data_IF_098484110351
#
_entry.id   IF_098484110351
#
_cell.length_a   1.000
_cell.length_b   1.000
_cell.length_c   1.000
_cell.angle_alpha   90.00
_cell.angle_beta   90.00
_cell.angle_gamma   90.00
#
_symmetry.space_group_name_H-M   'P 1'
#
loop_
_entity.id
_entity.type
_entity.pdbx_description
1 polymer ?
#
# COMPACT_ATOMS: atom_id res chain seq x y z
N UNK A 1 31.94 -26.70 4.10
CA UNK A 1 30.42 -26.90 4.60
C UNK A 1 30.07 -25.68 5.33
N UNK A 2 29.32 -24.82 4.09
CA UNK A 2 28.77 -23.82 4.63
C UNK A 2 27.34 -24.26 4.64
N UNK A 3 26.68 -23.48 5.80
CA UNK A 3 25.18 -23.56 6.25
C UNK A 3 24.41 -22.60 5.07
N UNK A 4 24.22 -22.67 4.23
CA UNK A 4 22.88 -22.27 3.31
C UNK A 4 21.43 -22.29 4.53
N UNK A 5 21.63 -21.32 4.76
CA UNK A 5 20.21 -21.26 5.99
C UNK A 5 19.05 -20.93 5.04
N UNK A 6 18.45 -20.77 4.06
CA UNK A 6 17.43 -20.61 3.28
C UNK A 6 16.32 -20.45 3.86
N UNK A 7 15.99 -19.46 4.61
CA UNK A 7 14.72 -18.95 5.60
C UNK A 7 13.50 -19.23 4.42
N UNK A 8 12.62 -20.22 4.43
CA UNK A 8 11.34 -20.10 3.46
C UNK A 8 10.87 -19.38 4.67
N UNK A 9 9.54 -18.57 3.40
CA UNK A 9 8.53 -17.96 4.20
C UNK A 9 7.55 -18.66 3.96
N UNK A 10 7.25 -19.72 5.14
CA UNK A 10 6.10 -20.89 4.83
C UNK A 10 4.30 -19.37 4.75
N UNK A 11 3.49 -20.06 3.95
CA UNK A 11 2.69 -19.63 3.64
C UNK A 11 1.48 -20.03 4.29
N UNK A 12 1.93 -20.86 5.39
CA UNK A 12 0.91 -21.65 6.11
C UNK A 12 -0.18 -20.91 7.37
N UNK A 13 -1.56 -21.17 7.60
CA UNK A 13 -2.13 -20.25 8.30
C UNK A 13 -2.07 -20.83 9.98
N UNK A 14 -1.43 -21.76 9.45
CA UNK A 14 -0.49 -22.33 11.26
C UNK A 14 0.55 -22.10 11.73
N UNK A 15 1.53 -21.72 10.63
CA UNK A 15 2.80 -21.02 10.72
C UNK A 15 2.87 -20.47 11.79
N UNK A 16 3.61 -20.94 13.14
CA UNK A 16 4.04 -19.58 14.46
C UNK A 16 4.78 -18.77 13.86
N UNK A 17 4.69 -17.47 14.31
CA UNK A 17 5.26 -16.03 14.05
C UNK A 17 7.05 -16.59 14.00
N UNK A 18 7.42 -16.87 12.10
CA UNK A 18 9.18 -17.06 11.94
C UNK A 18 9.24 -15.95 12.34
N UNK A 19 10.67 -16.47 12.64
CA UNK A 19 11.95 -15.44 13.04
C UNK A 19 11.13 -14.58 11.84
N UNK A 20 11.71 -12.83 11.60
CA UNK A 20 11.74 -11.53 10.80
C UNK A 20 12.64 -12.31 9.76
N UNK A 21 12.02 -12.16 8.74
CA UNK A 21 13.32 -12.34 7.65
C UNK A 21 14.34 -12.03 7.69
N UNK A 22 15.59 -12.32 7.14
CA UNK A 22 17.12 -11.35 7.45
C UNK A 22 16.81 -10.21 6.17
N UNK A 23 17.01 -9.04 7.02
CA UNK A 23 16.86 -7.38 6.81
C UNK A 23 18.30 -6.85 6.62
N UNK A 24 17.82 -6.58 5.22
CA UNK A 24 19.31 -5.35 4.92
C UNK A 24 18.38 -3.83 5.21
N UNK A 25 19.75 -3.10 6.23
CA UNK A 25 19.19 -1.80 6.22
C UNK A 25 19.88 -1.01 5.40
N UNK A 26 18.89 -0.72 4.08
CA UNK A 26 19.34 -0.08 2.87
C UNK A 26 18.12 0.79 2.40
N UNK A 27 18.55 2.43 2.55
CA UNK A 27 17.47 3.10 1.69
C UNK A 27 18.05 2.57 -0.03
N UNK A 28 16.48 2.14 -0.64
CA UNK A 28 16.34 2.34 -1.99
C UNK A 28 17.24 2.50 -3.46
N UNK A 29 17.38 4.41 -2.91
CA UNK A 29 18.45 5.40 -2.92
C UNK A 29 19.96 4.64 -2.94
N UNK A 30 20.42 4.02 -2.41
CA UNK A 30 21.33 3.48 -2.21
C UNK A 30 21.43 1.84 -2.65
N UNK A 31 20.82 1.19 -3.17
CA UNK A 31 20.65 -0.33 -3.61
C UNK A 31 21.79 -0.71 -5.02
N UNK A 32 22.61 -1.77 -4.54
CA UNK A 32 23.50 -2.21 -5.57
C UNK A 32 23.28 -3.79 -6.13
N UNK A 33 23.59 -4.00 -7.34
CA UNK A 33 23.45 -5.38 -7.49
C UNK A 33 23.63 -6.54 -6.44
N UNK A 34 24.97 -6.29 -5.31
CA UNK A 34 25.26 -7.04 -4.57
C UNK A 34 24.10 -7.54 -3.13
N UNK A 35 23.05 -6.58 -3.76
CA UNK A 35 21.96 -6.36 -2.18
C UNK A 35 21.06 -6.96 -2.64
N UNK A 36 21.07 -7.74 -3.99
CA UNK A 36 20.16 -8.63 -4.66
C UNK A 36 20.32 -9.49 -5.69
N UNK A 37 21.69 -10.47 -5.13
CA UNK A 37 22.01 -11.13 -5.99
C UNK A 37 22.05 -12.36 -4.93
N UNK A 38 21.19 -13.39 -6.27
CA UNK A 38 21.20 -14.89 -5.38
C UNK A 38 19.90 -14.99 -4.78
N UNK A 39 19.07 -13.94 -5.46
CA UNK A 39 16.95 -13.97 -5.26
C UNK A 39 16.50 -14.34 -7.12
N UNK A 40 15.22 -15.27 -6.30
CA UNK A 40 14.85 -15.41 -7.89
C UNK A 40 14.04 -14.11 -8.44
N UNK A 41 13.51 -13.33 -7.30
CA UNK A 41 12.60 -12.45 -7.55
C UNK A 41 12.27 -11.42 -6.66
N UNK A 42 12.50 -10.15 -6.77
CA UNK A 42 11.72 -9.10 -5.90
C UNK A 42 10.29 -8.36 -6.26
N UNK A 43 9.85 -8.13 -5.12
CA UNK A 43 8.69 -7.64 -4.59
C UNK A 43 8.88 -6.43 -4.15
N UNK A 44 8.73 -5.17 -4.97
CA UNK A 44 9.04 -3.82 -4.55
C UNK A 44 7.89 -3.06 -4.31
N UNK A 45 7.65 -3.04 -3.00
CA UNK A 45 6.51 -2.19 -2.12
C UNK A 45 7.31 -0.86 -1.87
N UNK A 46 8.34 -0.48 -1.51
CA UNK A 46 9.11 0.60 -1.49
C UNK A 46 8.48 2.28 -1.92
N UNK A 47 7.59 3.08 -1.74
CA UNK A 47 7.46 4.30 -1.78
C UNK A 47 7.20 4.83 -1.11
N UNK A 48 7.14 6.72 -0.87
CA UNK A 48 6.13 7.64 -0.19
C UNK A 48 5.02 7.02 -0.64
N UNK A 49 3.85 7.39 -0.26
CA UNK A 49 2.81 6.95 -0.60
C UNK A 49 1.96 8.45 -0.82
N UNK A 50 0.74 8.37 -1.44
CA UNK A 50 0.03 9.37 -1.95
C UNK A 50 -0.40 9.96 -0.57
N UNK A 51 0.41 10.79 0.21
CA UNK A 51 0.21 11.41 1.76
C UNK A 51 0.21 13.02 1.63
N UNK A 52 0.16 14.00 2.58
CA UNK A 52 0.03 14.92 2.59
C UNK A 52 1.81 15.72 2.35
N UNK A 53 2.75 14.43 2.87
CA UNK A 53 3.57 14.62 2.83
C UNK A 53 4.76 14.67 1.28
N UNK A 54 3.87 13.76 0.31
CA UNK A 54 4.33 13.79 -0.84
C UNK A 54 4.35 14.98 -1.51
N UNK A 55 3.02 16.25 -0.90
CA UNK A 55 2.95 17.49 -1.32
C UNK A 55 4.23 18.13 -1.27
N UNK A 56 4.64 17.88 0.26
CA UNK A 56 5.40 18.50 0.78
C UNK A 56 6.53 19.32 -0.28
N UNK A 57 7.70 18.01 -0.76
CA UNK A 57 8.77 17.81 -1.48
C UNK A 57 8.30 16.83 -2.97
N UNK A 58 7.60 17.56 -3.95
CA UNK A 58 8.10 16.48 -5.25
C UNK A 58 9.02 16.09 -5.76
N UNK A 59 10.61 16.64 -5.11
CA UNK A 59 11.50 16.22 -5.77
C UNK A 59 12.14 15.08 -5.00
N UNK A 60 12.15 14.86 -3.82
CA UNK A 60 12.09 14.22 -3.08
C UNK A 60 11.16 12.66 -3.41
N UNK A 61 9.66 13.29 -3.94
CA UNK A 61 8.99 12.32 -3.73
C UNK A 61 9.57 11.70 -5.65
N UNK A 62 9.99 12.08 -6.39
CA UNK A 62 10.61 11.60 -7.94
C UNK A 62 12.04 10.89 -7.39
N UNK A 63 12.77 11.77 -6.45
CA UNK A 63 13.92 10.89 -5.75
C UNK A 63 13.73 8.93 -5.29
N UNK A 64 12.89 9.18 -4.97
CA UNK A 64 12.80 7.95 -3.91
C UNK A 64 11.46 7.08 -4.70
N UNK A 65 10.34 7.27 -5.43
CA UNK A 65 9.67 6.85 -6.02
C UNK A 65 9.65 6.06 -7.38
N UNK A 66 10.38 7.66 -8.15
CA UNK A 66 10.70 6.95 -9.45
C UNK A 66 12.24 6.38 -9.64
N UNK A 67 13.17 7.59 -9.64
CA UNK A 67 14.37 7.63 -9.74
C UNK A 67 14.94 5.79 -8.85
N UNK A 68 15.06 6.29 -7.72
CA UNK A 68 15.13 4.77 -6.80
C UNK A 68 15.05 3.33 -7.43
N UNK A 69 13.21 3.47 -7.59
CA UNK A 69 12.78 2.46 -8.18
C UNK A 69 13.55 1.95 -9.25
N UNK A 70 14.02 2.48 -10.19
CA UNK A 70 14.40 2.34 -12.00
C UNK A 70 15.55 1.57 -11.34
N UNK A 71 16.20 2.12 -9.89
CA UNK A 71 17.63 1.86 -10.09
C UNK A 71 17.66 0.41 -9.43
N UNK A 72 16.54 0.17 -8.88
CA UNK A 72 16.81 -1.13 -7.85
C UNK A 72 15.90 -2.13 -9.11
N UNK A 73 15.29 -2.02 -10.22
CA UNK A 73 15.02 -2.63 -11.38
C UNK A 73 16.53 -2.76 -11.89
N UNK A 74 17.31 -1.84 -12.02
CA UNK A 74 18.61 -2.19 -13.07
C UNK A 74 19.36 -2.77 -12.13
N UNK A 75 19.45 -2.98 -10.85
CA UNK A 75 20.64 -3.63 -10.09
C UNK A 75 20.07 -5.10 -10.20
N UNK A 76 18.57 -5.59 -10.02
CA UNK A 76 18.22 -6.83 -9.87
C UNK A 76 18.09 -7.18 -11.29
N UNK A 77 18.04 -6.72 -12.60
CA UNK A 77 18.20 -7.28 -13.88
C UNK A 77 20.22 -7.46 -13.70
N UNK A 78 21.02 -6.71 -13.69
CA UNK A 78 22.37 -7.00 -13.46
C UNK A 78 22.76 -8.30 -12.86
N UNK A 79 22.10 -8.38 -11.70
CA UNK A 79 22.69 -9.21 -10.69
C UNK A 79 21.97 -10.36 -11.01
N UNK A 80 20.98 -10.89 -12.33
CA UNK A 80 20.05 -11.79 -12.86
C UNK A 80 19.13 -12.36 -12.48
N UNK A 81 18.49 -11.17 -11.19
CA UNK A 81 16.82 -11.71 -10.70
C UNK A 81 15.82 -11.38 -12.31
N UNK A 82 15.27 -12.58 -12.10
CA UNK A 82 14.65 -12.59 -13.26
C UNK A 82 13.18 -12.51 -13.17
N UNK A 83 12.80 -11.96 -12.04
CA UNK A 83 11.15 -11.73 -11.98
C UNK A 83 11.62 -10.13 -11.23
N UNK A 84 9.89 -9.41 -11.19
CA UNK A 84 10.35 -8.04 -10.64
C UNK A 84 9.13 -7.25 -10.76
N UNK A 85 8.55 -7.85 -9.35
CA UNK A 85 6.59 -7.18 -9.35
C UNK A 85 6.68 -5.61 -8.52
N UNK A 86 6.27 -5.02 -9.46
CA UNK A 86 6.10 -3.80 -8.85
C UNK A 86 4.81 -3.48 -8.33
N UNK A 87 4.81 -2.72 -7.32
CA UNK A 87 3.89 -2.59 -6.52
C UNK A 87 3.40 -0.92 -7.56
N UNK A 88 2.46 -1.28 -8.14
CA UNK A 88 1.88 0.29 -9.18
C UNK A 88 0.45 1.27 -7.82
N UNK A 89 -0.26 1.62 -8.93
CA UNK A 89 -1.21 2.05 -8.90
C UNK A 89 -2.72 2.79 -9.41
N UNK A 90 -3.64 1.88 -8.92
CA UNK A 90 -4.98 2.89 -10.17
C UNK A 90 -5.01 4.11 -10.00
N UNK A 91 -3.81 4.79 -8.84
CA UNK A 91 -3.51 6.54 -8.94
C UNK A 91 -3.18 6.95 -10.29
N UNK A 92 -2.68 6.55 -10.82
CA UNK A 92 -2.13 6.89 -12.13
C UNK A 92 -3.44 7.09 -13.23
N UNK A 93 -4.52 6.58 -13.21
CA UNK A 93 -5.87 6.98 -13.80
C UNK A 93 -6.12 8.33 -13.42
N UNK A 94 -5.79 8.81 -12.64
CA UNK A 94 -6.46 10.49 -11.76
C UNK A 94 -7.95 10.36 -11.80
N UNK A 95 -7.93 11.36 -12.47
CA UNK A 95 -8.96 12.46 -12.82
C UNK A 95 -10.22 11.27 -13.65
N UNK A 96 -10.85 10.48 -14.06
CA UNK A 96 -11.75 9.83 -15.05
C UNK A 96 -13.24 10.08 -14.70
N UNK A 97 -14.11 9.86 -15.74
CA UNK A 97 -15.39 10.07 -15.30
C UNK A 97 -16.40 8.70 -14.48
N UNK A 98 -17.25 8.52 -14.73
CA UNK A 98 -18.10 7.03 -14.11
C UNK A 98 -17.72 6.07 -15.03
N UNK A 99 -17.47 6.04 -16.16
CA UNK A 99 -16.30 4.92 -16.41
C UNK A 99 -15.30 3.66 -15.76
N UNK A 100 -15.59 2.53 -15.82
CA UNK A 100 -14.77 1.66 -15.33
C UNK A 100 -13.62 1.36 -16.25
N UNK A 101 -12.19 2.04 -15.67
CA UNK A 101 -10.99 1.71 -16.59
C UNK A 101 -10.54 0.44 -15.91
N UNK A 102 -10.10 0.20 -17.61
CA UNK A 102 -9.33 -1.42 -17.49
C UNK A 102 -7.64 -1.14 -17.58
N UNK A 103 -6.60 -1.90 -17.90
CA UNK A 103 -5.50 -1.23 -17.77
C UNK A 103 -4.50 -1.16 -19.04
N UNK A 104 -5.79 -0.57 -20.41
CA UNK A 104 -6.02 -0.10 -21.31
C UNK A 104 -6.34 1.56 -21.33
N UNK A 105 -6.80 1.96 -19.90
CA UNK A 105 -7.04 3.25 -19.75
C UNK A 105 -5.55 4.38 -20.20
N UNK A 106 -6.15 5.37 -19.92
CA UNK A 106 -5.29 6.34 -20.36
C UNK A 106 -4.66 6.71 -19.17
N UNK A 107 -3.38 7.50 -19.08
CA UNK A 107 -3.07 7.84 -17.39
C UNK A 107 -2.99 9.25 -17.29
N UNK A 108 -3.99 9.83 -16.40
CA UNK A 108 -4.10 11.32 -16.04
C UNK A 108 -3.61 11.78 -14.58
N UNK A 109 -2.46 11.22 -13.84
CA UNK A 109 -2.14 11.03 -12.84
C UNK A 109 -1.91 12.98 -12.20
N UNK A 110 -2.67 13.21 -11.18
CA UNK A 110 -2.97 15.11 -10.74
C UNK A 110 -1.63 14.99 -9.82
N UNK A 111 -0.93 13.99 -9.24
CA UNK A 111 -0.46 14.19 -7.68
C UNK A 111 1.54 13.62 -8.26
N UNK A 112 2.34 14.36 -7.67
CA UNK A 112 3.26 13.60 -7.67
C UNK A 112 3.82 12.07 -7.47
N UNK A 113 2.94 11.31 -6.39
CA UNK A 113 2.73 9.83 -6.34
C UNK A 113 2.58 9.17 -7.92
N UNK A 114 1.43 10.22 -8.40
CA UNK A 114 0.45 9.17 -9.50
C UNK A 114 2.16 9.06 -10.16
N UNK A 115 2.21 10.43 -10.75
CA UNK A 115 3.30 10.89 -12.03
C UNK A 115 4.68 10.00 -11.94
N UNK A 116 4.98 10.05 -10.67
CA UNK A 116 6.20 8.76 -10.25
C UNK A 116 6.07 7.37 -10.69
N UNK A 117 4.89 6.83 -10.22
CA UNK A 117 4.40 5.42 -10.58
C UNK A 117 4.14 5.38 -12.35
N UNK A 118 3.98 5.78 -13.19
CA UNK A 118 3.63 6.46 -14.07
C UNK A 118 4.76 6.11 -15.17
N UNK A 119 5.87 6.69 -14.28
CA UNK A 119 7.01 7.11 -14.71
C UNK A 119 8.06 5.39 -14.40
N UNK A 120 7.99 4.97 -13.44
CA UNK A 120 7.95 3.73 -13.10
C UNK A 120 8.04 2.49 -14.32
N UNK A 121 6.49 2.62 -14.19
CA UNK A 121 6.07 1.53 -15.25
C UNK A 121 6.68 1.46 -17.05
N UNK A 122 6.98 3.15 -17.27
CA UNK A 122 7.38 3.31 -18.36
C UNK A 122 8.91 2.66 -18.41
N UNK A 123 9.88 3.20 -17.50
CA UNK A 123 11.53 3.13 -17.47
C UNK A 123 11.46 1.92 -17.61
N UNK A 124 10.67 1.15 -16.22
CA UNK A 124 10.99 -0.38 -15.90
C UNK A 124 10.73 -1.44 -16.93
N UNK A 125 9.78 -1.19 -17.46
CA UNK A 125 9.21 -2.10 -18.44
C UNK A 125 9.95 -2.04 -20.30
N UNK A 126 10.66 -1.04 -20.13
CA UNK A 126 12.40 -0.82 -21.02
C UNK A 126 13.40 -1.63 -20.50
N UNK A 127 13.54 -2.04 -19.67
CA UNK A 127 14.30 -3.33 -18.98
C UNK A 127 13.56 -4.75 -19.39
N UNK A 128 12.66 -4.72 -19.61
CA UNK A 128 12.02 -5.75 -20.15
C UNK A 128 12.72 -6.71 -20.82
N UNK A 129 12.90 -7.86 -20.59
CA UNK A 129 14.04 -8.79 -22.10
C UNK A 129 13.65 -10.43 -21.82
N UNK A 130 14.52 -11.19 -22.12
CA UNK A 130 13.88 -12.77 -22.10
C UNK A 130 14.78 -13.02 -20.82
N UNK A 131 15.51 -12.24 -19.93
CA UNK A 131 16.16 -12.94 -18.50
C UNK A 131 15.49 -11.64 -17.68
N UNK A 132 15.18 -10.90 -17.76
CA UNK A 132 14.44 -9.75 -16.91
C UNK A 132 12.96 -9.37 -17.23
N UNK A 133 11.63 -9.87 -15.90
CA UNK A 133 10.09 -10.07 -16.24
C UNK A 133 9.71 -8.84 -15.38
N UNK A 134 9.85 -7.32 -16.16
CA UNK A 134 8.88 -6.86 -14.96
C UNK A 134 7.58 -7.13 -14.78
N UNK A 135 6.70 -7.05 -13.97
CA UNK A 135 5.11 -6.83 -13.85
C UNK A 135 4.44 -5.90 -13.08
N UNK A 136 3.40 -4.95 -13.30
CA UNK A 136 3.13 -3.48 -12.19
C UNK A 136 1.63 -4.31 -12.02
N UNK A 137 1.73 -4.37 -10.50
CA UNK A 137 0.72 -4.81 -10.01
C UNK A 137 -0.65 -3.16 -9.30
N UNK A 138 -0.95 -2.41 -10.98
CA UNK A 138 -1.93 -1.42 -10.24
C UNK A 138 -2.95 -1.37 -9.08
N UNK A 139 -2.81 -1.42 -7.99
CA UNK A 139 -3.47 -1.97 -6.90
C UNK A 139 -4.46 -0.70 -6.78
N UNK A 140 -5.78 -0.83 -6.54
CA UNK A 140 -6.89 0.04 -6.04
C UNK A 140 -6.53 0.09 -4.57
N UNK A 141 -7.19 1.64 -4.09
CA UNK A 141 -6.89 2.01 -2.26
C UNK A 141 -7.00 0.71 -1.39
N UNK A 142 -5.63 0.07 -1.22
CA UNK A 142 -5.88 -0.67 0.08
C UNK A 142 -6.74 -0.33 1.45
N UNK A 143 -7.17 -1.55 2.14
CA UNK A 143 -7.39 -1.11 3.46
C UNK A 143 -7.31 -2.24 4.32
N UNK A 144 -7.90 -2.36 5.45
CA UNK A 144 -7.94 -3.63 6.72
C UNK A 144 -6.88 -3.77 7.25
N UNK A 145 -6.64 -4.86 8.46
CA UNK A 145 -5.82 -4.53 9.59
C UNK A 145 -4.62 -5.26 9.21
N UNK A 146 -3.35 -4.78 9.69
CA UNK A 146 -2.14 -4.91 9.39
C UNK A 146 -1.32 -5.06 10.45
N UNK A 147 -0.03 -5.16 10.50
CA UNK A 147 1.15 -5.25 11.62
C UNK A 147 1.19 -3.92 11.71
N UNK A 148 1.19 -3.27 10.57
CA UNK A 148 1.74 -1.65 10.28
C UNK A 148 0.56 -0.95 10.11
N UNK A 149 -0.68 -0.55 10.77
CA UNK A 149 -1.60 -0.30 10.51
C UNK A 149 -1.48 1.22 9.75
N UNK A 150 -2.28 1.13 8.95
CA UNK A 150 -2.55 3.27 8.75
C UNK A 150 -3.67 3.04 8.61
N UNK A 151 -4.10 4.36 9.61
CA UNK A 151 -5.44 4.87 9.81
C UNK A 151 -5.86 5.89 8.95
N UNK A 152 -4.77 6.23 7.88
CA UNK A 152 -5.30 7.28 7.10
C UNK A 152 -5.40 7.30 5.76
N UNK A 153 -6.04 5.76 5.79
CA UNK A 153 -6.65 5.49 4.07
C UNK A 153 -7.67 5.41 4.73
N UNK A 154 -9.06 5.51 3.42
CA UNK A 154 -10.54 6.47 3.60
C UNK A 154 -11.13 5.16 4.57
N UNK A 155 -10.77 3.68 3.93
CA UNK A 155 -11.34 2.83 4.94
C UNK A 155 -11.19 2.87 6.18
N UNK A 156 -10.02 2.73 6.63
CA UNK A 156 -9.55 2.54 8.03
C UNK A 156 -9.71 3.86 8.52
N UNK A 157 -9.75 4.87 8.18
CA UNK A 157 -9.21 6.37 8.55
C UNK A 157 -11.55 6.57 8.96
N UNK A 158 -12.35 6.28 8.12
CA UNK A 158 -13.34 6.20 8.63
C UNK A 158 -14.29 5.52 9.84
N UNK A 159 -13.48 4.15 9.77
CA UNK A 159 -14.02 3.11 10.61
C UNK A 159 -12.69 3.68 11.89
N UNK A 160 -12.09 4.33 11.78
CA UNK A 160 -11.62 4.51 13.27
C UNK A 160 -11.54 5.69 14.05
N UNK A 161 -12.42 6.96 12.68
CA UNK A 161 -12.72 8.16 13.55
C UNK A 161 -14.26 7.47 14.24
N UNK A 162 -15.42 6.55 13.63
CA UNK A 162 -16.45 6.41 14.03
C UNK A 162 -16.15 5.72 15.29
N UNK A 163 -15.40 4.46 15.70
CA UNK A 163 -15.03 4.14 16.88
C UNK A 163 -14.49 4.96 17.57
N UNK A 164 -13.84 5.67 17.73
CA UNK A 164 -13.15 6.91 18.39
C UNK A 164 -13.89 7.82 18.97
N UNK A 165 -14.84 8.58 18.56
CA UNK A 165 -15.36 10.11 18.24
C UNK A 165 -16.86 9.43 18.22
N UNK A 166 -17.17 8.73 17.43
CA UNK A 166 -18.94 8.19 17.02
C UNK A 166 -18.91 9.38 15.74
N UNK A 167 -17.99 9.94 15.10
CA UNK A 167 -17.68 10.27 13.74
C UNK A 167 -18.02 9.43 12.69
N UNK A 168 -18.33 9.57 11.90
CA UNK A 168 -18.11 8.98 10.40
C UNK A 168 -17.56 10.43 10.04
N UNK A 169 -15.99 10.81 9.57
CA UNK A 169 -15.68 12.37 9.36
C UNK A 169 -15.40 11.89 7.79
N UNK A 170 -16.67 12.66 7.12
CA UNK A 170 -15.98 12.93 5.26
C UNK A 170 -15.27 13.78 5.36
N UNK A 171 -14.35 14.40 4.82
CA UNK A 171 -13.55 15.54 4.84
C UNK A 171 -13.43 15.98 3.32
N UNK A 172 -14.12 15.56 2.30
CA UNK A 172 -15.06 16.26 0.76
C UNK A 172 -16.63 16.15 1.05
N UNK A 173 -16.82 16.40 -0.16
CA UNK A 173 -18.48 16.65 -0.40
C UNK A 173 -19.14 14.68 -0.20
N UNK A 174 -18.17 14.00 -0.70
CA UNK A 174 -18.12 12.30 -0.41
C UNK A 174 -18.49 11.81 -1.42
N UNK A 175 -18.91 12.56 -2.85
CA UNK A 175 -19.33 12.35 -3.97
C UNK A 175 -18.10 11.61 -4.94
N UNK A 176 -17.04 11.34 -4.72
CA UNK A 176 -15.93 10.74 -5.27
C UNK A 176 -15.55 9.17 -5.32
N UNK A 177 -15.43 7.90 -6.52
CA UNK A 177 -15.47 7.01 -6.63
C UNK A 177 -14.47 6.61 -6.19
N UNK A 178 -14.05 5.53 -5.47
CA UNK A 178 -12.55 4.78 -4.80
C UNK A 178 -12.49 3.52 -4.89
N UNK A 179 -11.98 2.84 -5.66
CA UNK A 179 -11.24 1.20 -6.01
C UNK A 179 -10.86 1.00 -4.91
N UNK A 180 -11.24 -0.05 -4.54
CA UNK A 180 -10.61 -0.51 -2.83
C UNK A 180 -10.51 -1.97 -3.27
N UNK A 181 -9.28 -1.99 -2.08
CA UNK A 181 -8.36 -3.72 -2.15
C UNK A 181 -8.42 -3.78 -0.91
N UNK A 182 -8.84 -5.11 -0.24
CA UNK A 182 -8.20 -5.24 1.22
C UNK A 182 -6.80 -5.74 0.84
N UNK A 183 -6.06 -5.80 2.20
CA UNK A 183 -4.76 -5.93 2.33
C UNK A 183 -4.42 -7.40 2.17
N UNK A 184 -5.09 -8.35 2.54
CA UNK A 184 -5.01 -9.74 2.40
C UNK A 184 -5.22 -9.77 0.65
N UNK A 185 -6.08 -9.85 0.54
CA UNK A 185 -5.80 -10.09 -1.60
C UNK A 185 -5.42 -8.93 -1.59
N UNK A 186 -4.57 -8.03 -1.49
CA UNK A 186 -3.42 -7.49 -2.29
C UNK A 186 -2.18 -8.32 -2.14
N UNK A 187 -1.84 -8.95 -0.78
CA UNK A 187 -1.18 -9.71 -0.63
C UNK A 187 -1.16 -10.89 -1.70
N UNK A 188 -2.44 -11.39 -1.61
CA UNK A 188 -2.78 -12.83 -2.78
C UNK A 188 -2.69 -12.42 -4.26
N UNK A 189 -2.75 -11.47 -4.67
CA UNK A 189 -2.64 -10.91 -5.54
C UNK A 189 -0.77 -10.99 -5.99
N UNK A 190 0.36 -10.36 -5.18
CA UNK A 190 1.44 -10.30 -5.36
C UNK A 190 2.14 -11.69 -5.13
N UNK A 191 1.55 -12.89 -4.60
CA UNK A 191 1.77 -14.27 -4.26
C UNK A 191 1.30 -15.02 -6.08
N UNK A 192 0.06 -14.62 -6.39
CA UNK A 192 -0.47 -15.21 -7.43
C UNK A 192 0.19 -14.99 -8.81
N UNK A 193 0.76 -14.01 -8.84
CA UNK A 193 1.69 -13.41 -9.71
C UNK A 193 3.36 -13.19 -9.49
N UNK A 194 3.54 -13.83 -8.11
CA UNK A 194 5.05 -14.46 -7.98
C UNK A 194 4.98 -15.51 -8.69
N UNK A 195 4.25 -16.78 -8.52
CA UNK A 195 4.09 -17.95 -8.82
C UNK A 195 3.44 -17.99 -10.66
N UNK A 196 3.19 -17.07 -10.50
CA UNK A 196 2.23 -17.22 -12.39
C UNK A 196 3.47 -18.29 -13.82
N UNK A 197 3.23 -18.60 -14.37
CA UNK A 197 3.80 -18.54 -15.75
C UNK A 197 4.38 -17.32 -16.41
N UNK A 198 5.96 -17.34 -16.91
CA UNK A 198 6.35 -15.88 -17.36
C UNK A 198 5.57 -15.41 -18.15
N UNK A 199 5.43 -16.20 -19.30
CA UNK A 199 4.19 -15.66 -20.67
C UNK A 199 3.18 -15.07 -20.20
N UNK A 200 2.20 -15.54 -19.39
CA UNK A 200 1.04 -14.33 -18.74
C UNK A 200 1.40 -13.13 -18.05
N UNK A 201 2.26 -13.19 -17.92
CA UNK A 201 2.72 -11.46 -16.26
C UNK A 201 3.90 -11.02 -16.91
N UNK A 202 4.61 -11.13 -18.24
CA UNK A 202 5.88 -10.87 -18.88
C UNK A 202 5.33 -9.63 -19.12
N UNK A 203 6.05 -8.23 -19.28
CA UNK A 203 6.25 -6.79 -18.98
C UNK A 203 4.04 -6.60 -18.94
N UNK A 204 3.80 -6.94 -18.26
CA UNK A 204 1.64 -7.29 -18.16
C UNK A 204 1.68 -5.96 -16.94
N UNK A 205 0.38 -5.13 -17.37
CA UNK A 205 -0.25 -4.69 -15.79
C UNK A 205 -1.31 -5.39 -16.20
N UNK A 206 -1.89 -5.19 -13.96
CA UNK A 206 -3.10 -5.60 -13.70
C UNK A 206 -3.81 -4.76 -12.78
N UNK A 207 -4.48 -4.40 -13.16
CA UNK A 207 -5.49 -3.84 -11.78
C UNK A 207 -5.43 -4.67 -10.47
N UNK A 208 -5.55 -4.43 -9.28
CA UNK A 208 -5.25 -5.33 -8.22
C UNK A 208 -6.81 -5.01 -7.56
N UNK A 209 -7.70 -5.73 -7.27
CA UNK A 209 -8.72 -5.65 -6.49
C UNK A 209 -10.28 -6.65 -7.02
N UNK A 210 -11.17 -5.92 -6.69
CA UNK A 210 -12.79 -6.69 -7.64
C UNK A 210 -13.09 -5.51 -7.91
N UNK A 211 -13.89 -5.74 -9.05
CA UNK A 211 -14.46 -4.73 -10.04
C UNK A 211 -15.52 -4.19 -9.14
N UNK A 212 -16.35 -5.47 -8.41
CA UNK A 212 -17.50 -4.72 -7.29
C UNK A 212 -17.19 -4.13 -6.30
N UNK A 213 -15.98 -3.92 -6.13
CA UNK A 213 -15.60 -3.59 -4.94
C UNK A 213 -14.97 -1.18 -5.13
N UNK A 214 -15.99 -1.30 -6.20
CA UNK A 214 -16.12 0.87 -6.49
C UNK A 214 -17.10 0.71 -5.19
N UNK A 215 -16.78 1.92 -4.41
CA UNK A 215 -17.60 2.68 -3.95
C UNK A 215 -17.48 4.27 -4.15
N UNK A 216 -18.61 5.11 -3.85
CA UNK A 216 -18.57 6.32 -3.63
C UNK A 216 -17.79 6.28 -1.89
N UNK A 217 -17.61 7.94 -1.42
CA UNK A 217 -16.96 7.56 -0.09
C UNK A 217 -18.27 7.96 0.64
N UNK A 218 -18.72 8.64 0.13
CA UNK A 218 -20.36 8.50 1.04
C UNK A 218 -21.01 7.39 1.19
N UNK A 219 -21.31 6.20 0.28
CA UNK A 219 -21.41 5.13 0.53
C UNK A 219 -21.05 4.01 1.35
N UNK A 220 -19.42 4.17 1.61
CA UNK A 220 -18.60 4.11 2.22
C UNK A 220 -18.90 4.32 4.02
N UNK A 221 -19.56 5.62 4.06
CA UNK A 221 -19.37 6.67 5.39
C UNK A 221 -21.24 5.88 5.98
N UNK A 222 -22.18 5.51 4.93
CA UNK A 222 -23.29 4.66 5.02
C UNK A 222 -22.94 2.99 6.03
N UNK A 223 -21.90 2.47 4.88
CA UNK A 223 -21.58 1.00 5.69
C UNK A 223 -20.75 1.42 7.58
N UNK A 224 -19.87 2.21 7.00
CA UNK A 224 -19.26 2.58 8.41
C UNK A 224 -20.27 2.49 9.17
N UNK A 225 -21.28 3.61 9.07
CA UNK A 225 -22.68 4.08 10.34
C UNK A 225 -23.12 2.62 10.45
N UNK A 226 -23.91 2.00 9.45
CA UNK A 226 -24.61 0.80 9.87
C UNK A 226 -23.27 -0.44 10.87
N UNK A 227 -22.29 -0.28 10.50
CA UNK A 227 -21.32 -1.21 11.64
C UNK A 227 -20.89 -0.73 13.26
N UNK A 228 -20.90 0.87 12.76
CA UNK A 228 -20.62 1.10 14.35
C UNK A 228 -21.75 2.44 14.65
N UNK A 229 -22.78 1.29 15.21
CA UNK A 229 -24.19 1.27 15.62
C UNK A 229 -23.61 2.95 17.02
N UNK A 230 -25.07 4.18 16.51
CA UNK A 230 -24.59 5.20 17.49
C UNK A 230 -23.66 6.26 16.89
N UNK A 231 -22.70 6.11 15.61
CA UNK A 231 -21.80 6.70 14.87
C UNK A 231 -22.90 7.80 14.19
N UNK A 232 -22.48 9.14 13.78
CA UNK A 232 -23.13 9.91 12.58
C UNK A 232 -22.00 10.52 11.28
N UNK A 233 -22.53 10.65 10.67
CA UNK A 233 -21.67 10.91 9.48
C UNK A 233 -21.88 12.34 9.45
N UNK A 234 -20.55 12.86 9.58
CA UNK A 234 -20.37 13.98 9.42
C UNK A 234 -19.52 15.01 8.05
N UNK A 235 -19.53 16.01 7.77
CA UNK A 235 -18.82 16.22 6.82
C UNK A 235 -17.93 17.48 7.08
N UNK A 236 -16.53 18.01 7.31
CA UNK A 236 -15.59 18.69 7.47
C UNK A 236 -16.25 20.27 6.71
N UNK A 237 -15.92 20.99 7.32
CA UNK A 237 -16.49 22.77 6.93
C UNK A 237 -15.99 22.80 5.80
N UNK A 238 -16.56 23.52 4.28
CA UNK A 238 -15.54 23.96 2.92
C UNK A 238 -15.09 22.45 2.80
N UNK A 239 -15.12 21.76 2.61
CA UNK A 239 -15.46 20.29 1.83
C UNK A 239 -16.19 20.27 0.62
N UNK A 240 -15.29 20.36 -0.58
CA UNK A 240 -15.66 20.18 -1.59
C UNK A 240 -15.11 19.15 -2.56
N UNK A 241 -15.18 19.09 -3.66
CA UNK A 241 -15.56 17.28 -4.77
C UNK A 241 -14.38 17.15 -4.16
N UNK A 242 -13.42 15.91 -4.45
CA UNK A 242 -12.08 15.32 -4.42
C UNK A 242 -12.25 15.04 -6.17
N UNK A 243 -11.00 16.03 -6.52
CA UNK A 243 -10.83 15.44 -7.91
C UNK A 243 -10.47 14.58 -8.57
N UNK A 244 -10.32 13.57 -7.60
CA UNK A 244 -9.91 12.17 -7.78
C UNK A 244 -11.28 11.19 -7.36
N UNK A 245 -10.91 11.13 -8.17
CA UNK A 245 -12.87 9.89 -8.87
C UNK A 245 -12.56 9.01 -9.63
N UNK A 246 -12.24 8.09 -9.97
CA UNK A 246 -12.37 6.81 -10.84
C UNK A 246 -12.89 5.19 -10.44
N UNK A 247 -13.01 4.96 -11.33
CA UNK A 247 -13.87 3.17 -10.99
C UNK A 247 -13.00 2.62 -11.56
N UNK A 248 -12.41 1.11 -11.04
CA UNK A 248 -11.78 0.43 -12.20
C UNK A 248 -11.91 -1.04 -12.54
N UNK A 249 -11.93 -1.66 -13.24
CA UNK A 249 -12.44 -3.17 -13.81
C UNK A 249 -10.75 -3.54 -13.27
N UNK A 250 -11.00 -4.77 -12.06
CA UNK A 250 -10.13 -5.82 -11.79
C UNK A 250 -10.22 -7.03 -12.66
N UNK A 251 -10.98 -7.27 -13.33
CA UNK A 251 -11.48 -8.82 -13.88
C UNK A 251 -9.92 -9.34 -14.73
N UNK A 252 -9.50 -8.30 -15.54
CA UNK A 252 -8.14 -9.18 -16.16
C UNK A 252 -7.11 -10.17 -15.16
N UNK A 253 -7.32 -9.56 -14.29
CA UNK A 253 -5.86 -10.14 -12.52
C UNK A 253 -6.43 -11.63 -12.81
N UNK A 254 -7.93 -11.65 -12.14
CA UNK A 254 -8.69 -12.98 -11.80
C UNK A 254 -8.99 -13.93 -13.53
N UNK A 255 -9.21 -13.52 -14.48
CA UNK A 255 -9.42 -14.08 -16.23
C UNK A 255 -7.54 -14.69 -16.26
N UNK A 256 -6.60 -13.82 -15.94
CA UNK A 256 -5.83 -13.96 -16.17
C UNK A 256 -4.84 -15.39 -15.16
N UNK A 257 -5.74 -15.35 -14.09
CA UNK A 257 -4.38 -16.07 -12.96
C UNK A 257 -5.78 -16.58 -12.53
N UNK A 258 -6.20 -17.78 -12.32
CA UNK A 258 -7.38 -18.23 -11.56
C UNK A 258 -6.99 -18.64 -10.33
N UNK A 259 -6.05 -18.49 -10.03
CA UNK A 259 -5.19 -18.64 -8.61
C UNK A 259 -5.32 -17.46 -8.01
N UNK A 260 -5.53 -16.58 -8.86
CA UNK A 260 -6.17 -15.05 -7.79
C UNK A 260 -7.41 -15.41 -7.28
N UNK A 261 -7.85 -15.60 -5.83
CA UNK A 261 -9.00 -15.90 -5.67
C UNK A 261 -9.14 -14.62 -4.40
N UNK A 262 -9.75 -13.14 -4.55
CA UNK A 262 -9.60 -12.47 -3.90
C UNK A 262 -11.24 -12.58 -3.05
N UNK A 263 -11.01 -12.93 -1.40
CA UNK A 263 -11.53 -13.38 -0.30
C UNK A 263 -12.48 -12.21 0.18
N UNK A 264 -12.12 -10.85 0.23
CA UNK A 264 -12.59 -9.66 0.83
C UNK A 264 -14.02 -8.96 0.27
N UNK A 265 -14.58 -8.17 1.01
CA UNK A 265 -15.80 -6.68 0.56
C UNK A 265 -15.40 -6.15 1.67
N UNK A 266 -15.44 -4.79 0.98
CA UNK A 266 -15.95 -3.61 2.10
C UNK A 266 -16.11 -3.90 3.45
N UNK A 267 -17.83 -4.55 3.18
CA UNK A 267 -18.10 -4.55 5.02
C UNK A 267 -17.38 -5.46 5.45
N UNK A 268 -17.13 -6.93 5.12
CA UNK A 268 -16.12 -7.71 5.98
C UNK A 268 -14.90 -7.02 6.42
N UNK A 269 -13.95 -6.36 5.76
CA UNK A 269 -13.07 -5.76 6.07
C UNK A 269 -13.70 -4.69 7.13
N UNK A 270 -14.59 -3.97 7.02
CA UNK A 270 -15.03 -2.82 7.84
C UNK A 270 -15.50 -3.75 9.59
N UNK A 271 -16.19 -4.97 9.20
CA UNK A 271 -16.28 -5.52 10.18
C UNK A 271 -14.85 -5.94 11.09
N UNK A 272 -14.30 -6.41 9.91
CA UNK A 272 -12.83 -6.84 10.91
C UNK A 272 -11.65 -5.73 11.81
N UNK A 273 -11.85 -4.60 10.66
CA UNK A 273 -11.59 -3.27 11.90
C UNK A 273 -12.16 -2.82 12.93
N UNK A 274 -13.16 -3.23 13.09
CA UNK A 274 -14.28 -2.72 14.05
C UNK A 274 -14.19 -3.44 15.59
N UNK A 275 -13.57 -5.35 14.91
CA UNK A 275 -13.17 -6.40 16.02
C UNK A 275 -11.66 -5.82 16.48
N UNK A 276 -11.03 -5.85 15.46
CA UNK A 276 -9.67 -5.77 15.80
C UNK A 276 -9.54 -4.08 17.02
N UNK A 277 -10.08 -2.85 16.37
CA UNK A 277 -10.03 -1.84 17.53
C UNK A 277 -10.62 -1.73 18.98
N UNK A 278 -11.70 -2.85 19.15
CA UNK A 278 -11.68 -3.64 19.96
C UNK A 278 -11.38 -4.21 20.87
N UNK A 279 -10.64 -5.58 20.31
CA UNK A 279 -9.83 -6.23 20.83
C UNK A 279 -8.58 -5.59 21.46
N UNK A 280 -8.00 -4.59 20.79
CA UNK A 280 -6.83 -3.92 20.86
C UNK A 280 -6.71 -2.68 21.73
N UNK A 281 -8.29 -2.59 21.77
CA UNK A 281 -8.21 -1.20 22.80
C UNK A 281 -7.75 0.23 22.14
N UNK A 282 -8.36 0.46 20.41
CA UNK A 282 -7.98 1.35 19.98
C UNK A 282 -8.31 3.14 20.76
N UNK A 283 -7.75 3.97 21.13
CA UNK A 283 -7.89 5.18 21.63
C UNK A 283 -8.08 6.30 20.56
N UNK A 284 -8.53 7.13 20.98
CA UNK A 284 -8.92 8.60 20.02
C UNK A 284 -6.79 9.02 20.13
N UNK A 285 -6.37 9.01 21.00
CA UNK A 285 -5.23 9.55 21.53
C UNK A 285 -3.85 8.58 20.26
N UNK A 286 -4.31 7.11 20.53
CA UNK A 286 -3.60 6.57 19.37
C UNK A 286 -4.17 7.00 17.91
N UNK A 287 -5.11 6.78 17.38
CA UNK A 287 -5.80 7.25 16.09
C UNK A 287 -5.06 9.13 16.04
N UNK A 288 -5.17 9.95 16.82
CA UNK A 288 -4.49 11.28 16.18
C UNK A 288 -3.44 11.49 16.58
N UNK A 289 -2.56 10.56 16.86
CA UNK A 289 -1.29 10.57 17.51
C UNK A 289 -0.06 9.83 16.07
N UNK A 290 0.83 10.05 16.70
CA UNK A 290 2.08 9.50 15.55
C UNK A 290 2.09 7.90 15.42
N UNK A 291 1.11 7.41 15.93
CA UNK A 291 1.14 5.92 15.68
C UNK A 291 0.70 5.15 14.50
N UNK A 292 -0.70 5.82 13.76
CA UNK A 292 -0.52 5.25 12.56
C UNK A 292 -1.24 6.30 11.21
N UNK A 293 -0.66 7.52 11.92
CA UNK A 293 -0.62 8.79 10.71
C UNK A 293 1.29 8.46 10.33
N UNK A 294 1.10 8.98 8.93
CA UNK A 294 2.64 8.68 8.29
C UNK A 294 3.17 9.88 8.27
N UNK A 295 2.25 10.97 8.17
CA UNK A 295 2.87 12.40 7.89
C UNK A 295 3.13 12.86 9.32
N UNK A 296 2.57 12.85 11.11
CA UNK A 296 2.68 12.78 11.90
C UNK A 296 3.86 11.67 12.33
N UNK A 297 3.95 10.54 12.21
CA UNK A 297 5.57 10.03 11.92
C UNK A 297 6.33 10.59 11.25
N UNK A 298 6.67 11.31 10.68
CA UNK A 298 7.79 11.50 9.61
C UNK A 298 7.69 13.30 10.50
N UNK A 299 7.11 13.93 10.09
CA UNK A 299 7.68 15.01 11.24
C UNK A 299 7.54 15.31 12.65
N UNK A 300 7.67 14.04 13.29
CA UNK A 300 7.97 13.85 14.56
C UNK A 300 9.87 13.39 14.32
N UNK A 301 10.24 12.15 13.04
CA UNK A 301 11.14 11.95 13.28
C UNK A 301 12.25 13.08 12.87
N UNK A 302 11.77 14.16 12.33
CA UNK A 302 12.51 15.50 11.16
C UNK A 302 12.61 16.46 12.80
N UNK A 303 11.90 16.73 13.73
CA UNK A 303 11.55 17.15 14.77
C UNK A 303 12.72 17.03 15.77
N UNK A 304 12.84 15.71 15.89
CA UNK A 304 13.65 14.80 16.76
C UNK A 304 15.06 15.09 16.27
N UNK A 305 15.47 15.40 14.72
CA UNK A 305 16.50 15.42 13.81
C UNK A 305 17.11 14.08 13.39
N UNK A 306 16.41 13.01 13.21
CA UNK A 306 16.52 11.35 13.08
C UNK A 306 16.16 11.15 11.91
N UNK A 307 15.66 12.24 11.05
CA UNK A 307 15.70 12.19 9.75
C UNK A 307 15.22 13.95 8.88
N UNK A 308 16.08 13.95 7.95
CA UNK A 308 16.16 14.94 7.22
C UNK A 308 15.49 15.68 6.73
N UNK A 309 15.20 16.86 5.64
CA UNK A 309 13.86 17.06 4.82
C UNK A 309 14.06 16.04 3.56
N UNK A 310 14.73 15.51 3.29
CA UNK A 310 15.37 14.53 2.01
C UNK A 310 14.99 13.19 2.35
N UNK A 311 14.01 13.39 3.79
CA UNK A 311 13.70 11.91 3.89
C UNK A 311 15.07 11.03 4.29
N UNK A 312 16.38 11.19 4.61
CA UNK A 312 17.66 10.41 4.69
C UNK A 312 17.98 10.12 6.65
N UNK A 313 18.07 8.79 7.00
CA UNK A 313 18.69 8.75 8.19
C UNK A 313 19.75 9.47 8.18
N UNK A 314 19.94 10.22 9.71
CA UNK A 314 20.68 10.56 10.04
C UNK A 314 21.66 9.98 11.05
N UNK A 315 22.70 10.25 10.35
CA UNK A 315 24.22 9.55 10.95
C UNK A 315 24.03 9.18 12.78
N UNK A 316 23.94 7.86 13.26
CA UNK A 316 23.47 7.78 15.00
C UNK A 316 22.31 7.40 15.75
N UNK A 317 21.12 8.16 14.82
CA UNK A 317 20.08 7.69 15.32
C UNK A 317 19.68 6.25 15.04
N UNK A 318 19.64 5.70 16.44
CA UNK A 318 18.86 4.05 16.82
C UNK A 318 17.54 4.46 16.30
N UNK A 319 17.03 3.07 15.78
CA UNK A 319 15.36 2.86 15.30
C UNK A 319 15.10 2.80 16.32
N UNK A 320 13.44 2.66 17.20
CA UNK A 320 13.21 1.59 17.41
C UNK A 320 13.25 0.86 16.82
N UNK A 321 13.20 -0.71 17.42
CA UNK A 321 12.97 -2.35 16.44
C UNK A 321 11.32 -2.15 16.23
N UNK A 322 11.69 -3.04 15.33
CA UNK A 322 9.78 -3.23 14.55
C UNK A 322 9.46 -3.90 15.54
N UNK A 323 9.77 -4.30 16.96
CA UNK A 323 9.05 -5.16 18.07
C UNK A 323 7.96 -3.58 18.60
N UNK A 324 8.43 -2.46 18.68
CA UNK A 324 7.77 -1.63 19.03
C UNK A 324 6.72 -0.95 18.51
N UNK A 325 6.72 -1.26 17.06
CA UNK A 325 5.48 -0.75 15.94
C UNK A 325 4.53 -1.63 15.65
N UNK A 326 4.46 -3.29 16.10
CA UNK A 326 3.85 -4.03 16.37
C UNK A 326 2.63 -3.64 17.24
N UNK A 327 1.09 -3.26 16.76
CA UNK A 327 -0.21 -3.03 17.75
C UNK A 327 0.14 -4.35 18.48
N UNK A 328 -0.55 -4.46 19.81
CA UNK A 328 -0.30 -5.48 20.64
C UNK A 328 -1.53 -5.16 21.71
N UNK A 329 -2.34 -5.96 22.15
CA UNK A 329 -3.11 -6.11 22.79
C UNK A 329 -3.04 -5.44 24.21
N UNK A 330 -4.40 -4.58 24.31
CA UNK A 330 -4.17 -3.68 25.91
C UNK A 330 -4.23 -5.22 26.32
N UNK A 331 -3.52 -5.00 27.54
CA UNK A 331 -3.47 -6.06 29.10
C UNK A 331 -4.11 -5.53 29.60
N UNK A 332 -5.05 -6.75 29.83
CA UNK A 332 -6.47 -7.00 30.37
C UNK A 332 -5.88 -6.92 32.02
N UNK A 333 -5.97 -6.10 33.03
CA UNK A 333 -5.73 -5.78 34.01
C UNK A 333 -6.61 -7.34 34.75
N UNK A 334 -6.11 -8.14 35.48
CA UNK A 334 -6.15 -9.27 36.30
C UNK A 334 -6.88 -8.51 37.31
#
# INVERSE_FOLDING_TARGET
>A
MSPTGRTACSTSPNARASADPVALRVDIRDVQPAHVQGFDAIIHLAALCNDPLGDLDPATTYEINHRASVRLARAAKTAGVPRFLFASSCSLYGVAGEAMLDEQASFNPITPYGRSKVLVEHDVAALADQHFSPTFLRNATAYGVSPRLRADVVVNNLVAAAYTTGEVAIQSDGTAWRPLVHVEDFCRAFLAVLHAPRPLIHNAAFNVGRSEENYRVRELADLVQRAVQGSRVTYAPGGGPDPRSYRVDCSKLAETLPEFRPQWTVPQGIAQLCEAYRTFGLTREDFCGTRFLRVLHIQQLQREGRVDSALRWQHGARERTAADAVWQPAKVGS
#
